data_IF_194678677673
#
_entry.id   IF_194678677673
#
_cell.length_a   1.000
_cell.length_b   1.000
_cell.length_c   1.000
_cell.angle_alpha   90.00
_cell.angle_beta   90.00
_cell.angle_gamma   90.00
#
_symmetry.space_group_name_H-M   'P 1'
#
loop_
_entity.id
_entity.type
_entity.pdbx_description
1 polymer ?
#
# COMPACT_ATOMS: atom_id res chain seq x y z
N UNK A 1 -3.90 -2.18 -17.13
CA UNK A 1 -2.57 -2.85 -16.15
C UNK A 1 -3.15 -1.67 -14.43
N UNK A 2 -3.20 -2.53 -13.79
CA UNK A 2 -3.80 -1.54 -12.01
C UNK A 2 -2.71 -2.10 -11.21
N UNK A 3 -2.39 -1.21 -10.82
CA UNK A 3 -0.85 -1.00 -10.06
C UNK A 3 -2.00 -0.96 -8.75
N UNK A 4 -1.48 -1.65 -7.75
CA UNK A 4 -1.85 -1.16 -6.11
C UNK A 4 -0.92 -1.92 -5.10
N UNK A 5 -0.94 -1.06 -3.45
CA UNK A 5 -0.35 -1.31 -2.53
C UNK A 5 -0.88 -2.31 -1.74
N UNK A 6 0.08 -3.70 -1.43
CA UNK A 6 -0.02 -4.68 -1.02
C UNK A 6 0.15 -4.89 0.62
N UNK A 7 0.06 -4.49 1.45
CA UNK A 7 0.33 -4.52 3.02
C UNK A 7 0.50 -6.15 2.86
N UNK A 8 1.86 -6.18 3.61
CA UNK A 8 2.37 -7.81 4.24
C UNK A 8 2.38 -7.72 5.26
N UNK A 9 3.28 -7.43 6.07
CA UNK A 9 2.79 -7.56 7.44
C UNK A 9 3.09 -6.58 8.17
N UNK A 10 2.17 -6.83 9.39
CA UNK A 10 1.87 -5.51 10.32
C UNK A 10 0.83 -5.92 11.57
N UNK A 11 0.35 -5.09 12.20
CA UNK A 11 -1.39 -5.66 13.30
C UNK A 11 -2.62 -5.11 12.21
N UNK A 12 -2.42 -4.56 10.77
CA UNK A 12 -3.08 -3.97 9.88
C UNK A 12 -4.46 -4.67 10.46
N UNK A 13 -5.91 -4.38 9.93
CA UNK A 13 -6.61 -4.85 9.50
C UNK A 13 -7.18 -4.33 8.30
N UNK A 14 -7.79 -5.71 7.16
CA UNK A 14 -7.99 -5.33 5.63
C UNK A 14 -9.39 -4.81 5.46
N UNK A 15 -10.28 -4.81 6.60
CA UNK A 15 -11.21 -4.25 7.06
C UNK A 15 -11.39 -2.89 7.26
N UNK A 16 -10.57 -2.16 7.74
CA UNK A 16 -10.21 -1.12 8.24
C UNK A 16 -9.24 -0.60 7.36
N UNK A 17 -8.45 -0.89 6.48
CA UNK A 17 -7.80 0.05 5.36
C UNK A 17 -8.86 0.01 4.32
N UNK A 18 -9.70 -1.07 4.14
CA UNK A 18 -10.82 -0.54 3.56
C UNK A 18 -11.68 0.32 3.16
N UNK A 19 -11.86 0.82 4.86
CA UNK A 19 -13.45 1.59 5.60
C UNK A 19 -12.38 2.93 5.36
N UNK A 20 -11.28 2.97 5.86
CA UNK A 20 -10.28 4.30 5.25
C UNK A 20 -10.13 4.40 3.92
N UNK A 21 -10.00 3.94 3.09
CA UNK A 21 -10.26 3.69 1.23
C UNK A 21 -8.76 3.72 1.10
N UNK A 22 -7.40 3.32 1.98
CA UNK A 22 -6.29 2.76 1.82
C UNK A 22 -5.82 1.92 1.01
N UNK A 23 -6.90 0.99 0.31
CA UNK A 23 -6.32 0.36 -0.54
C UNK A 23 -6.82 0.48 -2.43
N UNK A 24 -6.79 1.72 -3.06
CA UNK A 24 -6.77 2.29 -4.13
C UNK A 24 -5.99 1.34 -5.32
N UNK A 25 -6.85 1.48 -6.68
CA UNK A 25 -6.06 1.34 -7.94
C UNK A 25 -5.73 1.98 -8.22
N UNK A 26 -4.49 2.00 -9.25
CA UNK A 26 -4.06 3.13 -10.23
C UNK A 26 -3.13 2.64 -11.71
N UNK A 27 -3.34 3.86 -12.57
CA UNK A 27 -3.29 3.33 -13.96
C UNK A 27 -1.94 2.87 -14.34
N UNK A 28 -1.26 4.02 -13.85
CA UNK A 28 0.37 3.69 -13.55
C UNK A 28 1.14 3.51 -12.39
N UNK A 29 1.62 3.24 -12.33
CA UNK A 29 3.27 3.38 -11.03
C UNK A 29 3.68 4.38 -10.54
N UNK A 30 3.93 5.22 -11.28
CA UNK A 30 4.25 6.53 -10.76
C UNK A 30 2.98 7.21 -9.59
N UNK A 31 1.77 7.27 -10.59
CA UNK A 31 0.66 7.66 -9.35
C UNK A 31 0.72 6.98 -8.00
N UNK A 32 1.00 5.32 -8.26
CA UNK A 32 1.06 4.76 -6.98
C UNK A 32 2.09 4.89 -5.85
N UNK A 33 2.89 5.41 -6.43
CA UNK A 33 4.31 6.11 -5.47
C UNK A 33 4.10 7.03 -5.20
N UNK A 34 3.21 8.27 -5.49
CA UNK A 34 3.37 9.21 -5.28
C UNK A 34 1.72 9.55 -4.34
N UNK A 35 1.05 8.47 -4.71
CA UNK A 35 0.10 8.14 -3.50
C UNK A 35 0.45 7.37 -2.56
N UNK A 36 1.58 6.58 -2.01
CA UNK A 36 1.50 6.19 -1.21
C UNK A 36 2.83 7.41 -0.35
N UNK A 37 3.14 8.19 -1.16
CA UNK A 37 4.10 9.01 -0.30
C UNK A 37 3.31 9.71 0.28
N UNK A 38 2.05 10.06 0.14
CA UNK A 38 0.90 11.10 0.68
C UNK A 38 0.42 10.04 1.87
N UNK A 39 0.21 8.63 1.71
CA UNK A 39 -1.03 8.11 2.79
C UNK A 39 0.28 7.26 3.36
N UNK A 40 1.41 7.37 3.25
CA UNK A 40 2.29 6.75 4.07
C UNK A 40 1.91 6.64 5.51
N UNK A 41 1.76 7.65 6.24
CA UNK A 41 1.74 7.97 7.60
C UNK A 41 0.37 7.76 8.06
N UNK A 42 -0.91 7.24 7.47
CA UNK A 42 -2.02 7.02 7.58
C UNK A 42 -2.02 5.08 7.49
N UNK A 43 -0.85 4.86 6.67
CA UNK A 43 -1.12 3.20 6.32
C UNK A 43 0.18 2.92 7.85
N UNK A 44 0.84 3.39 8.10
CA UNK A 44 1.58 3.22 9.65
C UNK A 44 0.89 3.42 11.24
N UNK A 45 -0.18 4.18 10.60
CA UNK A 45 -1.04 4.78 11.67
C UNK A 45 -2.15 3.49 11.94
N UNK A 46 -2.43 2.95 10.75
CA UNK A 46 -3.29 1.49 10.77
C UNK A 46 -2.19 0.36 11.11
N UNK A 47 -1.11 0.57 11.46
CA UNK A 47 -0.18 -0.74 12.06
C UNK A 47 0.05 -1.33 10.82
N UNK A 48 0.16 -0.89 9.72
CA UNK A 48 0.66 -1.60 8.34
C UNK A 48 2.72 -1.95 8.98
N UNK A 49 3.17 -2.18 8.67
CA UNK A 49 4.58 -2.78 8.69
C UNK A 49 5.42 -2.84 7.81
N UNK A 50 5.04 -3.41 6.21
CA UNK A 50 5.69 -2.90 4.93
C UNK A 50 4.59 -3.14 4.05
N UNK A 51 4.90 -2.22 2.85
CA UNK A 51 4.23 -2.72 1.61
C UNK A 51 5.06 -3.36 0.42
N UNK A 52 4.31 -3.92 -0.48
CA UNK A 52 4.68 -4.05 -1.76
C UNK A 52 3.44 -3.78 -2.85
N UNK A 53 4.37 -2.99 -4.23
CA UNK A 53 3.53 -2.95 -5.16
C UNK A 53 2.86 -3.68 -6.01
N UNK A 54 2.11 -4.26 -6.21
CA UNK A 54 1.69 -5.16 -7.42
C UNK A 54 0.84 -4.64 -8.57
N UNK A 55 1.65 -4.92 -9.84
CA UNK A 55 0.68 -4.61 -10.88
C UNK A 55 -0.08 -6.16 -11.11
N UNK A 56 -1.20 -5.78 -11.05
CA UNK A 56 -2.59 -7.29 -11.55
C UNK A 56 -1.62 -8.14 -10.39
N UNK A 57 -1.58 -8.62 -10.55
CA UNK A 57 -1.26 -10.38 -9.21
C UNK A 57 0.25 -10.19 -9.19
N UNK A 58 1.25 -9.39 -10.12
CA UNK A 58 2.58 -9.41 -10.07
C UNK A 58 3.63 -8.42 -8.87
N UNK A 59 4.16 -8.83 -8.10
CA UNK A 59 4.43 -7.73 -7.14
C UNK A 59 6.15 -7.51 -8.38
N UNK A 60 6.02 -5.95 -8.39
CA UNK A 60 6.53 -4.81 -8.83
C UNK A 60 7.66 -4.35 -8.21
N UNK A 61 7.13 -4.31 -7.20
CA UNK A 61 8.40 -3.21 -6.27
C UNK A 61 7.48 -3.65 -4.81
N UNK A 62 9.13 -4.28 -3.98
CA UNK A 62 8.56 -4.42 -2.58
C UNK A 62 9.83 -5.37 -2.15
N UNK A 63 9.78 -5.71 -1.07
CA UNK A 63 9.30 -5.44 0.16
C UNK A 63 9.58 -3.92 1.50
N UNK A 64 8.91 -2.93 1.12
CA UNK A 64 9.64 -1.52 1.83
C UNK A 64 8.68 -1.46 3.02
N UNK A 65 9.45 -1.59 3.74
CA UNK A 65 8.96 -0.92 5.15
C UNK A 65 8.37 0.19 5.46
N UNK A 66 7.08 0.00 6.30
CA UNK A 66 6.62 1.61 6.53
C UNK A 66 7.43 2.00 7.95
N UNK A 67 7.81 1.30 8.67
CA UNK A 67 8.84 1.22 10.08
C UNK A 67 9.39 2.41 9.85
N UNK A 68 9.23 3.87 10.51
CA UNK A 68 9.69 5.33 11.00
C UNK A 68 10.66 5.03 11.88
#
# INVERSE_FOLDING_TARGET
MAYWWKPGSGSYSPESLQKEGLMPRFEDQGRAEEWLSSFFADLVECGVADVTLYEEERPVYGPMSLDA
#
